data_IF_984898958750
#
_entry.id   IF_984898958750
#
_cell.length_a   1.000
_cell.length_b   1.000
_cell.length_c   1.000
_cell.angle_alpha   90.00
_cell.angle_beta   90.00
_cell.angle_gamma   90.00
#
_symmetry.space_group_name_H-M   'P 1'
#
loop_
_entity.id
_entity.type
_entity.pdbx_description
1 polymer ?
#
# COMPACT_ATOMS: atom_id res chain seq x y z
N UNK A 1 22.42 15.67 1.83
CA UNK A 1 21.25 16.12 1.76
C UNK A 1 20.31 15.28 3.45
N UNK A 2 19.67 15.69 4.04
CA UNK A 2 19.02 15.21 5.27
C UNK A 2 18.34 13.97 4.40
N UNK A 3 18.72 12.92 5.60
CA UNK A 3 17.63 11.59 5.69
C UNK A 3 17.73 10.65 6.49
N UNK A 4 16.32 9.71 6.91
CA UNK A 4 17.05 9.18 6.92
C UNK A 4 17.62 7.24 6.94
N UNK A 5 18.38 6.69 7.82
CA UNK A 5 19.22 5.62 7.35
C UNK A 5 19.35 4.78 8.43
N UNK A 6 19.78 3.31 8.17
CA UNK A 6 20.53 2.48 9.19
C UNK A 6 21.34 1.62 8.54
N UNK A 7 22.63 1.92 9.94
CA UNK A 7 22.84 0.45 9.64
C UNK A 7 23.11 -1.01 10.22
N UNK A 8 22.58 -1.09 10.62
CA UNK A 8 21.88 -2.07 11.78
C UNK A 8 20.42 -2.15 11.87
N UNK A 9 19.52 -3.31 11.73
CA UNK A 9 18.26 -3.55 11.90
C UNK A 9 17.52 -2.92 12.71
N UNK A 10 16.44 -2.60 13.18
CA UNK A 10 15.49 -2.03 14.34
C UNK A 10 15.01 -0.53 14.14
N UNK A 11 14.27 -0.13 13.93
CA UNK A 11 13.59 0.67 14.63
C UNK A 11 14.36 1.85 15.52
N UNK A 12 14.90 1.66 16.80
CA UNK A 12 15.58 2.11 17.80
C UNK A 12 17.22 2.62 16.64
N UNK A 13 17.73 1.84 15.78
CA UNK A 13 18.81 1.83 15.61
C UNK A 13 18.84 3.02 14.16
N UNK A 14 17.51 3.41 13.32
CA UNK A 14 17.34 4.69 12.57
C UNK A 14 18.18 5.66 12.96
N UNK A 15 18.63 6.30 12.07
CA UNK A 15 19.66 7.63 12.04
C UNK A 15 18.96 9.04 11.45
N UNK A 16 18.80 9.97 11.89
CA UNK A 16 18.38 10.91 10.74
C UNK A 16 19.69 12.26 10.85
N UNK A 17 20.04 12.47 9.86
CA UNK A 17 21.53 12.96 9.44
C UNK A 17 21.94 13.84 7.92
N UNK A 18 22.63 13.80 7.98
CA UNK A 18 23.31 14.26 6.61
C UNK A 18 23.96 12.91 5.78
N UNK A 19 23.58 12.78 5.04
CA UNK A 19 23.80 11.32 3.71
C UNK A 19 23.82 12.24 2.38
N UNK A 20 25.11 11.77 2.13
CA UNK A 20 25.41 12.19 0.12
C UNK A 20 24.17 12.04 -0.32
N UNK A 21 24.28 13.56 -0.98
CA UNK A 21 22.98 13.42 -2.05
C UNK A 21 23.90 12.87 -3.90
N UNK A 22 22.86 11.79 -4.08
CA UNK A 22 23.56 10.95 -5.20
C UNK A 22 23.08 12.02 -6.29
N UNK A 23 25.32 11.88 -6.57
CA UNK A 23 25.61 12.64 -7.71
C UNK A 23 26.50 11.94 -9.19
N UNK A 24 26.24 10.89 -8.91
CA UNK A 24 27.09 9.74 -10.14
C UNK A 24 25.74 9.03 -10.41
N UNK A 25 24.84 8.85 -11.65
CA UNK A 25 23.81 7.98 -12.19
C UNK A 25 23.90 8.41 -13.52
N UNK A 26 23.28 7.18 -14.47
CA UNK A 26 22.68 7.62 -15.83
C UNK A 26 21.68 8.41 -16.04
N UNK A 27 21.86 9.64 -16.16
CA UNK A 27 20.43 10.39 -16.69
C UNK A 27 19.28 10.25 -17.85
N UNK A 28 19.98 9.35 -18.49
CA UNK A 28 19.05 8.75 -19.11
C UNK A 28 18.25 7.62 -18.60
N UNK A 29 18.28 7.00 -18.03
CA UNK A 29 17.68 5.93 -17.15
C UNK A 29 17.37 6.17 -15.40
N UNK A 30 17.75 7.55 -15.24
CA UNK A 30 16.90 7.89 -13.94
C UNK A 30 17.10 9.21 -14.06
N UNK A 31 15.67 9.45 -12.64
CA UNK A 31 15.77 10.40 -12.64
C UNK A 31 15.85 10.89 -10.96
N UNK A 32 16.72 12.14 -10.84
CA UNK A 32 16.93 12.73 -9.28
C UNK A 32 15.54 13.34 -8.89
N UNK A 33 14.95 12.48 -8.05
CA UNK A 33 13.91 13.01 -7.34
C UNK A 33 14.04 13.76 -6.32
N UNK A 34 13.26 15.09 -5.99
CA UNK A 34 13.86 15.89 -4.83
C UNK A 34 12.08 15.67 -4.15
N UNK A 35 12.66 14.54 -2.98
CA UNK A 35 11.18 14.35 -2.05
C UNK A 35 10.49 15.21 -1.47
N UNK A 36 8.57 15.72 -1.28
CA UNK A 36 8.31 16.43 -0.98
C UNK A 36 8.02 15.72 0.29
N UNK A 37 7.09 14.47 0.24
CA UNK A 37 5.99 13.93 1.18
C UNK A 37 6.77 12.34 0.63
N UNK A 38 6.15 11.43 1.59
CA UNK A 38 5.91 10.13 1.64
C UNK A 38 5.11 10.17 2.61
N UNK A 39 4.79 8.35 2.58
CA UNK A 39 4.22 8.03 3.20
C UNK A 39 4.58 6.41 4.02
N UNK A 40 3.92 6.17 4.99
CA UNK A 40 4.49 4.87 5.88
C UNK A 40 3.59 3.70 5.97
N UNK A 41 4.65 2.93 5.32
CA UNK A 41 3.72 1.52 5.53
C UNK A 41 4.17 0.22 6.35
N UNK A 42 3.50 -0.55 6.21
CA UNK A 42 4.36 -1.98 6.65
C UNK A 42 5.28 -3.02 6.16
N UNK A 43 5.82 -2.11 4.75
CA UNK A 43 6.79 -2.73 4.52
C UNK A 43 8.08 -1.78 4.93
N UNK A 44 8.22 -0.47 4.92
CA UNK A 44 8.93 0.11 5.54
C UNK A 44 9.11 -0.19 7.05
N UNK A 45 8.61 -0.61 7.72
CA UNK A 45 8.55 -1.44 9.52
C UNK A 45 9.11 -2.52 8.67
N UNK A 46 8.94 -3.57 7.94
CA UNK A 46 9.80 -4.83 8.03
C UNK A 46 11.46 -4.27 7.33
N UNK A 47 11.43 -3.51 6.67
CA UNK A 47 12.90 -3.41 5.79
C UNK A 47 13.48 -2.99 7.08
N UNK A 48 12.98 -1.73 8.03
CA UNK A 48 13.88 -1.67 8.80
C UNK A 48 14.16 -2.50 10.07
N UNK A 49 13.25 -3.81 10.02
CA UNK A 49 13.33 -4.87 10.95
C UNK A 49 13.69 -5.80 10.45
N UNK A 50 14.52 -5.63 9.80
CA UNK A 50 15.29 -6.93 9.00
C UNK A 50 14.47 -8.30 8.60
N UNK A 51 13.49 -8.01 8.04
CA UNK A 51 12.27 -8.62 7.96
C UNK A 51 11.83 -8.89 5.98
N UNK A 52 13.10 -8.09 5.45
CA UNK A 52 13.30 -8.27 4.61
C UNK A 52 14.44 -8.29 3.63
N UNK A 53 14.85 -8.71 2.53
CA UNK A 53 16.42 -8.96 2.10
C UNK A 53 16.53 -7.05 1.63
N UNK A 54 17.30 -6.64 2.12
CA UNK A 54 17.87 -5.15 2.60
C UNK A 54 19.24 -4.98 1.81
N UNK A 55 19.06 -4.16 0.97
CA UNK A 55 20.60 -3.08 -0.01
C UNK A 55 19.95 -2.07 -0.52
N UNK A 56 21.50 -0.95 -0.58
CA UNK A 56 22.45 -1.41 -0.07
C UNK A 56 22.47 -0.78 1.68
N UNK A 57 23.70 -1.32 2.77
CA UNK A 57 23.70 -0.96 3.88
C UNK A 57 24.84 0.66 3.55
N UNK A 58 24.65 1.33 4.85
CA UNK A 58 23.39 1.96 5.52
C UNK A 58 22.35 1.70 4.30
N UNK A 59 21.71 1.68 4.72
CA UNK A 59 20.10 1.88 3.95
C UNK A 59 18.93 3.07 4.40
N UNK A 60 18.71 3.92 3.32
CA UNK A 60 17.68 4.41 3.53
C UNK A 60 16.12 3.86 2.81
N UNK A 61 15.13 3.67 4.05
CA UNK A 61 13.66 3.09 3.72
C UNK A 61 12.97 4.54 2.94
N UNK A 62 11.31 3.77 2.88
CA UNK A 62 10.88 4.70 2.37
C UNK A 62 9.79 3.91 1.27
N UNK A 63 9.18 3.22 1.21
CA UNK A 63 9.02 2.83 -0.68
C UNK A 63 7.54 3.74 -1.10
N UNK A 64 7.28 4.58 -0.68
CA UNK A 64 5.94 5.69 -1.29
C UNK A 64 6.30 6.68 -0.87
N UNK A 65 6.31 7.61 -2.13
CA UNK A 65 6.69 9.14 -2.90
C UNK A 65 6.04 9.75 -3.25
N UNK A 66 5.94 11.24 -3.03
CA UNK A 66 5.73 12.07 -3.83
C UNK A 66 6.68 13.31 -3.60
N UNK A 67 7.03 13.59 -4.81
CA UNK A 67 7.83 14.53 -5.07
C UNK A 67 8.55 15.18 -7.02
N UNK A 68 9.30 15.95 -6.78
CA UNK A 68 10.02 17.03 -8.11
C UNK A 68 10.46 16.29 -8.96
N UNK A 69 11.21 16.26 -10.00
CA UNK A 69 12.24 16.13 -10.84
C UNK A 69 12.86 16.95 -10.12
N UNK A 70 14.24 17.17 -9.77
CA UNK A 70 15.01 18.13 -9.14
C UNK A 70 16.42 18.90 -10.72
N UNK A 71 16.12 18.07 -11.79
CA UNK A 71 17.03 18.50 -13.41
C UNK A 71 16.77 17.87 -14.00
N UNK A 72 17.42 18.45 -15.21
CA UNK A 72 17.21 18.21 -16.56
C UNK A 72 16.09 18.44 -17.04
N UNK A 73 15.14 18.45 -18.40
CA UNK A 73 14.01 18.71 -19.45
C UNK A 73 13.20 18.95 -18.47
N UNK A 74 12.99 18.05 -17.49
CA UNK A 74 11.47 17.05 -17.02
C UNK A 74 11.80 18.04 -15.95
N UNK A 75 12.37 18.89 -15.33
CA UNK A 75 12.68 19.35 -13.95
C UNK A 75 11.30 20.09 -13.25
N UNK A 76 11.02 20.12 -12.09
CA UNK A 76 9.81 20.61 -11.51
C UNK A 76 8.45 19.70 -11.80
N UNK A 77 8.23 18.94 -12.60
CA UNK A 77 7.06 17.99 -13.01
C UNK A 77 7.22 16.82 -11.65
N UNK A 78 6.08 17.18 -11.09
CA UNK A 78 5.50 16.19 -9.93
C UNK A 78 5.44 14.95 -9.98
N UNK A 79 6.23 13.83 -9.60
CA UNK A 79 6.51 12.64 -9.46
C UNK A 79 5.68 11.77 -8.27
N UNK A 80 5.51 10.31 -8.73
CA UNK A 80 5.41 9.20 -7.77
C UNK A 80 6.52 8.07 -7.95
N UNK A 81 6.60 7.05 -7.41
CA UNK A 81 7.84 6.36 -7.85
C UNK A 81 6.79 4.68 -7.89
N UNK A 82 6.64 4.11 -8.79
CA UNK A 82 5.94 2.86 -8.67
C UNK A 82 7.28 1.68 -7.99
N UNK A 83 6.48 0.82 -7.23
CA UNK A 83 7.75 0.69 -6.15
C UNK A 83 8.43 -0.73 -7.03
N UNK A 84 8.35 -1.77 -7.19
CA UNK A 84 8.62 -3.10 -8.24
C UNK A 84 9.50 -2.35 -9.34
N UNK A 85 10.96 -1.99 -9.11
CA UNK A 85 12.06 -1.92 -9.77
C UNK A 85 11.87 -3.58 -10.66
N UNK A 86 11.40 -3.97 -12.01
CA UNK A 86 11.19 -4.77 -12.65
C UNK A 86 12.24 -4.83 -13.36
N UNK A 87 12.69 -5.99 -14.11
CA UNK A 87 13.95 -6.07 -15.39
C UNK A 87 13.50 -5.74 -16.72
N UNK A 88 12.25 -5.72 -16.78
CA UNK A 88 11.32 -5.80 -18.10
C UNK A 88 11.59 -6.95 -19.38
N UNK A 89 12.35 -7.86 -18.73
CA UNK A 89 12.71 -9.01 -20.03
C UNK A 89 12.03 -10.64 -19.64
N UNK A 90 11.66 -10.25 -18.38
CA UNK A 90 11.53 -11.55 -17.74
C UNK A 90 10.06 -12.07 -18.38
N UNK A 91 9.44 -13.43 -18.38
CA UNK A 91 8.32 -14.32 -18.68
C UNK A 91 7.26 -12.94 -17.59
N UNK A 92 7.59 -12.82 -16.43
CA UNK A 92 5.98 -12.18 -15.51
C UNK A 92 5.81 -10.61 -16.06
N UNK A 93 7.44 -9.91 -16.83
CA UNK A 93 7.35 -8.57 -17.43
C UNK A 93 6.22 -8.09 -18.52
N UNK A 94 6.79 -9.65 -19.39
CA UNK A 94 6.76 -9.32 -20.56
C UNK A 94 5.03 -9.76 -20.62
N UNK A 95 4.56 -9.98 -19.62
CA UNK A 95 3.26 -10.69 -19.64
C UNK A 95 2.20 -9.78 -18.97
N UNK A 96 2.95 -8.63 -18.33
CA UNK A 96 2.22 -7.41 -17.80
C UNK A 96 1.71 -7.85 -16.61
N UNK A 97 2.79 -8.98 -15.81
CA UNK A 97 2.66 -9.05 -14.41
C UNK A 97 4.45 -8.82 -13.74
N UNK A 98 4.63 -7.26 -13.91
CA UNK A 98 6.32 -7.11 -13.37
C UNK A 98 5.75 -7.03 -11.64
N UNK A 99 5.14 -6.58 -11.29
CA UNK A 99 4.75 -6.55 -9.93
C UNK A 99 5.21 -7.16 -9.00
N UNK A 100 5.23 -8.87 -9.58
CA UNK A 100 5.86 -10.35 -9.07
C UNK A 100 6.88 -10.65 -9.51
N UNK A 101 8.11 -9.47 -10.73
CA UNK A 101 9.20 -10.03 -10.88
C UNK A 101 10.12 -9.96 -9.64
N UNK A 102 11.08 -10.82 -9.93
CA UNK A 102 12.43 -11.16 -8.95
C UNK A 102 13.33 -9.93 -8.67
N UNK A 103 12.97 -8.66 -9.59
CA UNK A 103 13.81 -7.59 -9.55
C UNK A 103 13.64 -7.23 -8.21
N UNK A 104 13.91 -5.61 -7.94
CA UNK A 104 14.43 -4.76 -6.89
C UNK A 104 12.75 -4.42 -6.32
N UNK A 105 12.99 -3.72 -5.46
CA UNK A 105 11.76 -3.04 -4.87
C UNK A 105 12.73 -1.51 -4.18
N UNK A 106 11.83 -0.81 -4.58
CA UNK A 106 12.11 0.95 -3.94
C UNK A 106 12.11 0.94 -2.64
N UNK A 107 13.01 1.34 -2.17
CA UNK A 107 13.25 1.49 -0.40
C UNK A 107 13.35 0.25 0.20
N UNK A 108 13.51 -0.83 -0.29
CA UNK A 108 13.39 -2.00 0.19
C UNK A 108 14.93 -2.63 -0.10
N UNK A 109 15.00 -2.74 -1.21
CA UNK A 109 16.36 -3.54 -2.06
C UNK A 109 17.21 -2.48 -3.24
N UNK A 110 16.57 -1.40 -2.79
CA UNK A 110 17.38 -0.23 -3.35
C UNK A 110 16.62 1.25 -1.99
N UNK A 111 17.90 2.27 -2.41
CA UNK A 111 17.25 3.18 -1.17
C UNK A 111 16.19 3.74 -1.68
N UNK A 112 15.23 4.40 -0.96
CA UNK A 112 14.37 4.85 -0.89
C UNK A 112 13.74 6.45 -0.46
N UNK A 113 12.84 6.58 -0.41
CA UNK A 113 11.79 8.37 -0.25
C UNK A 113 11.92 8.84 1.20
N UNK A 114 12.45 8.24 2.44
CA UNK A 114 12.80 8.91 3.73
C UNK A 114 13.95 9.85 3.51
N UNK A 115 14.46 10.51 2.59
CA UNK A 115 15.67 11.31 2.26
C UNK A 115 15.52 12.92 1.26
N UNK A 116 15.84 13.54 1.32
CA UNK A 116 15.17 15.01 0.89
C UNK A 116 15.82 14.50 -0.74
N UNK A 117 16.47 13.58 -1.23
CA UNK A 117 16.74 12.98 -2.81
C UNK A 117 16.75 11.75 -2.89
N UNK A 118 16.04 11.35 -3.88
CA UNK A 118 16.60 10.04 -4.12
C UNK A 118 16.50 9.62 -5.50
N UNK A 119 16.73 8.47 -5.93
CA UNK A 119 17.32 8.52 -7.58
C UNK A 119 15.79 7.20 -8.09
N UNK A 120 15.00 7.19 -8.78
CA UNK A 120 14.34 6.29 -9.48
C UNK A 120 14.24 6.29 -11.29
N UNK A 121 14.64 4.82 -11.20
CA UNK A 121 14.44 4.61 -12.63
C UNK A 121 13.57 5.50 -13.41
N UNK A 122 13.39 6.13 -14.64
CA UNK A 122 12.81 6.69 -15.38
C UNK A 122 11.33 5.65 -15.68
N UNK A 123 11.32 4.56 -16.07
CA UNK A 123 10.52 3.26 -16.47
C UNK A 123 9.63 3.46 -15.16
N UNK A 124 10.20 3.55 -14.00
CA UNK A 124 9.30 3.63 -12.84
C UNK A 124 8.79 4.67 -11.69
N UNK A 125 8.93 5.70 -12.98
CA UNK A 125 8.15 7.07 -12.58
C UNK A 125 7.39 7.57 -13.36
N UNK A 126 5.77 8.09 -12.38
CA UNK A 126 5.04 8.48 -13.18
C UNK A 126 4.38 9.87 -12.78
N UNK A 127 3.85 10.70 -13.62
CA UNK A 127 3.58 12.53 -13.66
C UNK A 127 2.37 12.09 -13.32
N UNK A 128 2.27 13.04 -12.08
CA UNK A 128 0.56 13.67 -10.78
C UNK A 128 0.52 14.97 -10.82
N UNK A 129 1.16 15.73 -12.04
CA UNK A 129 0.87 17.26 -11.72
C UNK A 129 -0.59 17.78 -11.39
N UNK A 130 -1.32 16.95 -11.48
CA UNK A 130 -3.03 17.78 -11.42
C UNK A 130 -3.36 16.72 -10.13
N UNK A 131 -2.49 16.11 -9.03
CA UNK A 131 -3.55 15.12 -7.82
C UNK A 131 -2.79 16.53 -6.51
N UNK A 132 -3.81 15.65 -5.30
CA UNK A 132 -3.21 16.44 -4.17
C UNK A 132 -1.78 15.35 -3.39
N UNK A 133 -1.46 15.74 -2.79
CA UNK A 133 -0.12 15.41 -2.33
C UNK A 133 -0.36 14.45 -1.53
N UNK A 134 -0.69 14.41 -0.64
CA UNK A 134 -1.51 13.65 0.36
C UNK A 134 -1.87 12.11 -0.43
N UNK A 135 -2.47 12.63 -1.52
CA UNK A 135 -3.37 11.31 -2.09
C UNK A 135 -2.21 10.99 -3.27
N UNK A 136 -1.08 11.49 -3.76
CA UNK A 136 -0.26 11.41 -4.85
C UNK A 136 0.77 10.42 -3.69
N UNK A 137 1.21 10.67 -2.71
CA UNK A 137 1.89 10.19 -2.21
C UNK A 137 1.37 8.45 -1.36
N UNK A 138 0.01 8.10 -1.58
CA UNK A 138 -0.80 7.36 -1.04
C UNK A 138 -0.88 5.98 -2.44
N UNK A 139 -0.54 6.88 -3.38
CA UNK A 139 -0.80 5.69 -4.99
C UNK A 139 -0.31 4.52 -4.94
N UNK A 140 1.15 4.16 -4.97
CA UNK A 140 1.53 3.46 -5.10
C UNK A 140 1.46 1.82 -4.42
N UNK A 141 1.18 1.97 -2.97
CA UNK A 141 1.33 1.21 -2.14
C UNK A 141 -0.22 0.38 -1.99
N UNK A 142 -0.77 1.91 -0.94
CA UNK A 142 -2.29 1.45 -0.32
C UNK A 142 -3.16 1.73 -1.55
N UNK A 143 -2.97 2.43 -2.37
CA UNK A 143 -4.46 2.39 -3.28
C UNK A 143 -4.33 1.52 -4.68
N UNK A 144 -3.08 1.23 -5.05
CA UNK A 144 -2.12 0.29 -6.19
C UNK A 144 -2.84 -1.20 -5.62
N UNK A 145 -2.34 -1.57 -4.30
CA UNK A 145 -2.47 -2.86 -3.65
C UNK A 145 -4.51 -2.78 -3.89
N UNK A 146 -4.93 -2.08 -3.33
CA UNK A 146 -6.59 -1.83 -3.07
C UNK A 146 -6.74 -2.18 -4.45
N UNK A 147 -6.51 -1.40 -5.53
CA UNK A 147 -7.13 -1.43 -6.76
C UNK A 147 -7.17 -3.02 -7.60
N UNK A 148 -5.65 -3.71 -7.20
CA UNK A 148 -5.27 -4.97 -7.86
C UNK A 148 -6.48 -6.14 -7.11
N UNK A 149 -7.03 -5.64 -5.75
CA UNK A 149 -7.57 -6.51 -4.89
C UNK A 149 -8.91 -6.47 -5.55
N UNK A 150 -9.47 -5.71 -6.28
CA UNK A 150 -11.05 -5.72 -6.86
C UNK A 150 -10.64 -6.32 -8.31
N UNK A 151 -9.31 -6.63 -9.22
CA UNK A 151 -9.85 -7.37 -9.99
C UNK A 151 -10.11 -8.65 -10.46
N UNK A 152 -10.57 -9.37 -8.93
CA UNK A 152 -11.14 -10.28 -8.83
C UNK A 152 -12.26 -10.34 -8.36
N UNK A 153 -12.98 -9.02 -8.57
CA UNK A 153 -14.43 -8.90 -7.75
C UNK A 153 -15.22 -8.27 -8.96
N UNK A 154 -16.18 -8.33 -8.94
CA UNK A 154 -17.34 -7.97 -10.08
C UNK A 154 -17.81 -7.21 -9.63
N UNK A 155 -18.62 -6.09 -10.24
CA UNK A 155 -19.81 -4.98 -10.00
C UNK A 155 -21.12 -6.02 -9.86
N UNK A 156 -21.71 -5.44 -8.94
CA UNK A 156 -22.70 -5.66 -8.07
C UNK A 156 -22.74 -7.02 -6.89
N UNK A 157 -21.38 -7.39 -6.63
CA UNK A 157 -20.91 -7.93 -5.66
C UNK A 157 -20.94 -7.21 -4.12
N UNK A 158 -21.09 -8.20 -3.45
CA UNK A 158 -21.16 -7.68 -1.69
C UNK A 158 -19.71 -7.77 -1.36
N UNK A 159 -19.24 -6.85 -0.89
CA UNK A 159 -17.55 -7.09 -0.38
C UNK A 159 -17.82 -6.59 0.79
N UNK A 160 -16.92 -7.49 1.63
CA UNK A 160 -16.29 -7.06 3.18
C UNK A 160 -14.88 -6.75 3.17
N UNK A 161 -14.52 -5.83 3.70
CA UNK A 161 -13.13 -4.85 4.15
C UNK A 161 -12.77 -5.06 5.77
N UNK A 162 -11.87 -5.94 5.65
CA UNK A 162 -11.50 -6.08 7.37
C UNK A 162 -10.01 -5.18 7.06
N UNK A 163 -9.80 -4.17 8.28
CA UNK A 163 -9.10 -3.18 8.50
C UNK A 163 -9.38 -2.21 7.59
N UNK A 164 -10.64 -1.58 7.40
CA UNK A 164 -11.06 -1.44 6.63
C UNK A 164 -10.41 0.71 7.13
N UNK A 165 -10.26 1.01 8.31
CA UNK A 165 -9.55 2.24 8.81
C UNK A 165 -7.79 2.08 8.21
N UNK A 166 -7.76 1.31 7.75
CA UNK A 166 -5.81 0.51 7.31
C UNK A 166 -5.44 1.61 6.37
N UNK A 167 -4.28 1.53 5.61
CA UNK A 167 -3.66 1.77 4.36
C UNK A 167 -4.30 1.65 2.97
N UNK A 168 -4.49 0.43 3.09
CA UNK A 168 -5.46 0.11 1.62
C UNK A 168 -7.05 0.18 2.03
N UNK A 169 -7.55 -0.26 3.10
CA UNK A 169 -8.66 -0.14 3.56
C UNK A 169 -9.65 0.78 3.30
N UNK A 170 -9.18 1.76 3.32
CA UNK A 170 -9.97 3.28 2.82
C UNK A 170 -9.89 3.54 1.68
N UNK A 171 -9.02 2.98 0.64
CA UNK A 171 -9.04 2.56 -1.07
C UNK A 171 -10.17 1.44 -0.92
N UNK A 172 -9.54 0.23 -0.81
CA UNK A 172 -10.91 -0.84 -1.03
C UNK A 172 -12.32 -0.37 -1.09
N UNK A 173 -12.45 0.19 0.22
CA UNK A 173 -13.76 1.08 0.32
C UNK A 173 -14.65 1.55 -1.21
N UNK A 174 -14.13 2.77 -1.19
CA UNK A 174 -14.24 3.68 -2.40
C UNK A 174 -13.78 3.22 -3.57
N UNK A 175 -13.17 2.56 -4.34
CA UNK A 175 -12.76 1.52 -5.21
C UNK A 175 -13.55 0.61 -5.63
N UNK A 176 -13.76 -0.10 -4.61
CA UNK A 176 -15.22 -1.22 -4.84
C UNK A 176 -16.53 -0.74 -4.84
N UNK A 177 -16.50 0.44 -4.21
CA UNK A 177 -18.08 1.37 -4.37
C UNK A 177 -17.83 1.50 -6.13
N UNK A 178 -16.95 2.08 -6.28
CA UNK A 178 -16.70 2.97 -7.61
C UNK A 178 -16.63 1.89 -8.74
N UNK A 179 -16.40 0.56 -8.65
CA UNK A 179 -16.86 -0.39 -9.49
C UNK A 179 -18.17 -1.04 -9.06
N UNK A 180 -19.53 -0.41 -8.60
CA UNK A 180 -20.61 -0.78 -8.47
C UNK A 180 -21.05 -1.52 -7.32
N UNK A 181 -20.33 -2.17 -6.39
CA UNK A 181 -20.25 -3.46 -5.25
C UNK A 181 -21.13 -2.61 -4.22
N UNK A 182 -21.45 -3.43 -3.83
CA UNK A 182 -22.12 -3.02 -1.90
C UNK A 182 -20.79 -3.15 -1.01
N UNK A 183 -20.53 -2.70 0.01
CA UNK A 183 -19.72 -2.57 0.67
C UNK A 183 -19.72 -2.10 2.07
N UNK A 184 -19.14 -3.14 2.87
CA UNK A 184 -19.09 -3.43 4.21
C UNK A 184 -17.72 -3.26 4.94
N UNK A 185 -17.61 -2.25 5.49
CA UNK A 185 -16.03 -1.63 6.33
C UNK A 185 -16.36 -2.56 7.64
N UNK A 186 -15.58 -3.60 8.02
CA UNK A 186 -15.56 -4.35 9.34
C UNK A 186 -13.96 -3.85 9.75
N UNK A 187 -14.03 -2.74 11.16
CA UNK A 187 -13.25 -2.00 12.07
C UNK A 187 -13.36 -2.55 12.88
N UNK A 188 -12.51 -2.71 14.00
CA UNK A 188 -12.68 -2.81 15.56
C UNK A 188 -13.71 -1.73 16.06
N UNK A 189 -13.53 -0.31 15.67
CA UNK A 189 -14.63 0.30 16.51
C UNK A 189 -15.06 1.06 14.87
N UNK A 190 -16.99 1.47 15.56
CA UNK A 190 -17.55 1.81 14.65
C UNK A 190 -17.14 3.39 14.05
N UNK A 191 -16.29 3.37 12.75
CA UNK A 191 -15.30 4.33 12.44
C UNK A 191 -16.15 5.34 11.77
N UNK A 192 -17.36 6.11 12.15
CA UNK A 192 -18.36 6.72 11.36
C UNK A 192 -18.29 7.35 10.00
N UNK A 193 -16.67 7.81 9.92
CA UNK A 193 -15.99 8.71 8.45
C UNK A 193 -15.74 7.91 7.58
N UNK A 194 -15.80 6.52 7.66
CA UNK A 194 -16.11 5.33 6.70
C UNK A 194 -17.33 5.54 5.36
N UNK A 195 -18.38 5.87 5.83
CA UNK A 195 -19.06 6.41 5.24
C UNK A 195 -19.10 7.57 4.05
N UNK A 196 -18.32 8.31 4.76
CA UNK A 196 -17.54 9.25 3.38
C UNK A 196 -17.04 8.97 2.39
N UNK A 197 -16.51 7.59 2.80
CA UNK A 197 -15.33 6.85 1.36
C UNK A 197 -16.36 5.86 1.21
N UNK A 198 -17.72 5.50 1.38
CA UNK A 198 -18.35 4.97 0.47
C UNK A 198 -18.89 3.69 1.11
N UNK A 199 -18.56 3.51 2.13
CA UNK A 199 -19.39 2.29 3.08
C UNK A 199 -20.59 1.92 3.34
N UNK A 200 -21.01 1.36 2.75
CA UNK A 200 -22.70 0.80 3.08
C UNK A 200 -23.03 0.81 4.28
N UNK A 201 -22.37 0.11 5.18
CA UNK A 201 -22.36 -0.50 6.20
C UNK A 201 -21.32 -0.54 6.85
N UNK A 202 -20.84 -0.23 8.23
CA UNK A 202 -19.89 -0.12 8.47
C UNK A 202 -20.10 -1.08 10.28
N UNK A 203 -19.41 -2.19 10.61
CA UNK A 203 -19.20 -3.43 11.30
C UNK A 203 -18.16 -3.44 12.04
N UNK A 204 -18.05 -4.33 13.46
CA UNK A 204 -17.24 -4.87 14.21
C UNK A 204 -17.13 -6.06 13.71
N UNK A 205 -15.99 -6.70 13.81
CA UNK A 205 -16.10 -8.58 14.21
C UNK A 205 -17.06 -9.20 14.36
N UNK A 206 -17.16 -8.60 15.67
CA UNK A 206 -18.50 -9.26 16.53
C UNK A 206 -19.99 -9.37 15.73
N UNK A 207 -20.14 -8.13 15.14
CA UNK A 207 -21.71 -7.81 14.91
C UNK A 207 -21.51 -8.51 13.11
N UNK A 208 -20.38 -8.29 12.49
CA UNK A 208 -20.54 -9.22 11.22
C UNK A 208 -20.70 -10.49 11.03
N UNK A 209 -20.08 -11.08 12.38
CA UNK A 209 -20.45 -12.75 12.62
C UNK A 209 -22.08 -12.68 12.59
N UNK A 210 -22.53 -12.27 13.79
CA UNK A 210 -23.70 -12.37 14.01
C UNK A 210 -24.78 -12.53 12.82
N UNK A 211 -24.61 -11.37 12.15
CA UNK A 211 -25.82 -10.61 11.13
C UNK A 211 -24.92 -11.37 9.89
N UNK A 212 -23.95 -11.35 9.34
CA UNK A 212 -23.97 -11.63 7.90
C UNK A 212 -22.97 -12.96 7.91
N UNK A 213 -23.01 -14.12 7.95
CA UNK A 213 -21.80 -15.61 7.87
C UNK A 213 -22.90 -15.59 6.12
N UNK A 214 -21.69 -16.26 6.07
CA UNK A 214 -22.01 -16.78 4.35
C UNK A 214 -22.42 -15.57 3.40
N UNK A 215 -22.33 -14.27 3.27
CA UNK A 215 -23.46 -13.32 2.87
C UNK A 215 -22.41 -12.52 1.75
N UNK A 216 -20.95 -12.65 1.87
CA UNK A 216 -20.53 -11.97 1.48
C UNK A 216 -19.64 -12.56 -0.43
N UNK A 217 -19.46 -12.19 -1.18
CA UNK A 217 -18.82 -12.80 -2.75
C UNK A 217 -17.17 -12.56 -2.50
N UNK A 218 -17.03 -11.32 -1.70
CA UNK A 218 -15.44 -10.78 -2.06
C UNK A 218 -15.42 -10.48 -0.71
N UNK A 219 -14.75 -10.70 0.07
CA UNK A 219 -14.18 -10.31 1.37
C UNK A 219 -12.15 -10.24 1.37
N UNK A 220 -11.96 -9.06 1.74
CA UNK A 220 -10.81 -8.08 1.53
C UNK A 220 -9.96 -8.45 2.95
N UNK A 221 -8.71 -9.29 3.38
CA UNK A 221 -8.66 -9.46 4.18
C UNK A 221 -7.14 -9.22 4.20
N UNK A 222 -6.46 -8.00 4.26
CA UNK A 222 -4.92 -7.81 4.92
C UNK A 222 -4.30 -7.73 6.32
N UNK A 223 -5.10 -8.90 7.32
CA UNK A 223 -4.73 -8.89 8.60
C UNK A 223 -3.53 -9.88 8.67
N UNK A 224 -4.28 -11.31 8.05
CA UNK A 224 -3.56 -12.18 8.11
C UNK A 224 -4.35 -13.12 9.79
N UNK A 225 -3.57 -14.16 10.28
CA UNK A 225 -3.93 -15.20 10.67
C UNK A 225 -5.10 -14.67 11.74
N UNK A 226 -5.17 -13.96 12.53
CA UNK A 226 -6.50 -13.83 13.56
C UNK A 226 -7.25 -13.59 13.04
N UNK A 227 -7.39 -12.80 11.83
CA UNK A 227 -8.40 -12.52 10.95
C UNK A 227 -9.17 -13.42 10.27
N UNK A 228 -8.72 -14.50 9.97
CA UNK A 228 -8.62 -15.50 8.76
C UNK A 228 -10.10 -16.11 8.90
N UNK A 229 -10.04 -16.84 10.53
CA UNK A 229 -12.02 -17.03 10.94
C UNK A 229 -13.17 -16.42 10.40
N UNK A 230 -12.70 -15.37 11.30
CA UNK A 230 -13.73 -13.86 10.44
C UNK A 230 -14.64 -14.40 9.00
N UNK A 231 -13.02 -13.94 8.40
CA UNK A 231 -13.48 -13.85 6.33
C UNK A 231 -13.45 -15.03 6.14
N UNK A 232 -13.52 -16.45 6.52
CA UNK A 232 -13.96 -17.72 6.33
C UNK A 232 -15.47 -18.05 6.13
N UNK A 233 -15.75 -17.24 7.55
CA UNK A 233 -17.45 -17.51 8.01
C UNK A 233 -17.96 -16.37 7.21
N UNK A 234 -17.75 -15.32 7.06
CA UNK A 234 -18.38 -14.26 5.94
C UNK A 234 -18.35 -14.77 4.90
N UNK A 235 -17.53 -15.69 4.12
CA UNK A 235 -17.50 -15.18 2.61
C UNK A 235 -18.76 -16.08 2.77
N UNK A 236 -19.93 -15.96 1.47
CA UNK A 236 -20.21 -16.89 0.78
C UNK A 236 -20.05 -18.33 0.15
N UNK A 237 -21.27 -18.99 -0.21
CA UNK A 237 -20.85 -19.97 -0.85
C UNK A 237 -20.20 -19.87 -2.50
N UNK A 238 -19.67 -19.87 -2.83
CA UNK A 238 -18.61 -19.85 -4.89
C UNK A 238 -18.09 -18.36 -4.00
N UNK A 239 -17.96 -17.64 -2.70
CA UNK A 239 -17.73 -16.69 -2.59
C UNK A 239 -15.49 -16.48 -3.09
N UNK A 240 -15.30 -15.12 -2.77
CA UNK A 240 -13.94 -15.49 -2.44
C UNK A 240 -13.37 -14.55 -1.63
N UNK A 241 -12.08 -14.99 -0.88
CA UNK A 241 -10.89 -14.11 -0.07
C UNK A 241 -10.05 -14.44 -0.16
N UNK A 242 -9.72 -12.39 -0.53
CA UNK A 242 -8.36 -12.13 -1.01
C UNK A 242 -7.49 -11.46 -0.07
N UNK A 243 -6.20 -12.03 -0.01
CA UNK A 243 -5.14 -11.54 1.21
C UNK A 243 -3.81 -11.22 0.32
N UNK A 244 -3.00 -9.98 1.01
CA UNK A 244 -2.21 -9.36 0.96
C UNK A 244 -1.30 -8.60 2.16
N UNK A 245 -1.66 -9.27 3.49
CA UNK A 245 -0.94 -8.85 4.35
C UNK A 245 -0.98 -9.99 5.70
N UNK A 246 0.05 -10.09 6.53
CA UNK A 246 0.04 -10.49 7.59
C UNK A 246 1.04 -10.05 8.58
N UNK A 247 -0.32 -9.00 9.39
CA UNK A 247 0.27 -8.11 10.30
C UNK A 247 -0.19 -8.89 11.73
N UNK A 248 -0.93 -9.96 11.69
CA UNK A 248 -1.29 -10.40 12.85
C UNK A 248 -0.68 -11.79 12.97
N UNK A 249 -0.31 -12.37 11.65
CA UNK A 249 0.32 -13.77 11.40
C UNK A 249 0.66 -14.21 10.09
N UNK A 250 1.12 -15.08 9.63
CA UNK A 250 1.50 -15.83 8.56
C UNK A 250 1.10 -17.16 8.30
N UNK A 251 0.15 -17.76 8.95
CA UNK A 251 0.02 -18.89 9.52
C UNK A 251 -1.38 -18.95 9.15
N UNK A 252 -2.21 -20.39 9.51
CA UNK A 252 -3.58 -20.40 9.59
C UNK A 252 -4.19 -21.51 9.52
N UNK A 253 -4.87 -22.34 9.97
CA UNK A 253 -5.70 -23.58 9.96
C UNK A 253 -6.61 -23.78 8.92
N UNK A 254 -6.82 -24.66 8.04
CA UNK A 254 -8.07 -24.76 7.09
C UNK A 254 -8.61 -25.82 7.01
N UNK A 255 -9.93 -25.62 6.99
CA UNK A 255 -10.87 -26.73 7.19
C UNK A 255 -11.28 -26.76 5.72
N UNK A 256 -10.64 -28.50 5.26
CA UNK A 256 -10.32 -28.36 3.20
C UNK A 256 -12.22 -28.93 3.13
N UNK A 257 -12.73 -29.52 3.64
CA UNK A 257 -13.94 -30.20 3.12
C UNK A 257 -14.97 -28.38 3.48
N UNK A 258 -14.91 -27.41 4.24
CA UNK A 258 -15.58 -26.58 4.50
C UNK A 258 -15.49 -25.34 2.77
N UNK A 259 -13.64 -26.23 2.62
CA UNK A 259 -13.70 -24.81 1.49
C UNK A 259 -14.34 -25.82 0.06
N UNK A 260 -13.75 -26.55 -0.11
CA UNK A 260 -14.33 -27.46 -1.44
C UNK A 260 -16.02 -27.46 -1.35
N UNK A 261 -16.35 -27.88 -0.28
CA UNK A 261 -18.04 -28.63 0.08
C UNK A 261 -18.73 -26.87 -0.28
N UNK A 262 -18.06 -25.70 -0.31
CA UNK A 262 -18.92 -24.16 -0.35
C UNK A 262 -18.18 -23.60 -1.42
N UNK A 263 -17.13 -24.00 -2.50
CA UNK A 263 -16.82 -23.78 -3.52
C UNK A 263 -15.76 -22.76 -3.05
N UNK A 264 -15.04 -21.86 -2.10
CA UNK A 264 -14.73 -20.92 -1.56
C UNK A 264 -13.37 -20.75 -2.42
N UNK A 265 -12.66 -19.90 -3.03
CA UNK A 265 -11.56 -19.34 -3.53
C UNK A 265 -10.85 -18.43 -2.28
N UNK A 266 -9.50 -18.73 -2.46
CA UNK A 266 -8.44 -17.71 -1.47
C UNK A 266 -7.26 -18.17 -2.26
N UNK A 267 -7.26 -16.17 -2.38
CA UNK A 267 -6.36 -15.35 -3.31
C UNK A 267 -5.42 -14.33 -2.97
N UNK A 268 -4.02 -15.19 -3.45
CA UNK A 268 -2.88 -14.00 -2.99
C UNK A 268 -3.19 -13.43 -4.17
N UNK A 269 -2.32 -12.26 -3.88
CA UNK A 269 -2.03 -10.74 -4.30
C UNK A 269 -0.84 -10.16 -3.93
N UNK A 270 0.04 -9.78 -4.51
CA UNK A 270 0.96 -8.68 -4.28
C UNK A 270 0.74 -7.22 -5.14
N UNK A 271 0.98 -5.87 -4.27
CA UNK A 271 1.52 -4.51 -5.51
C UNK A 271 0.05 -4.37 -6.33
N UNK A 272 0.52 -3.90 -7.30
CA UNK A 272 -0.64 -4.14 -8.60
C UNK A 272 0.16 -4.02 -9.90
N UNK A 273 -0.20 -4.14 -11.22
CA UNK A 273 0.51 -3.30 -12.36
C UNK A 273 1.06 -2.15 -12.07
N UNK A 274 1.66 -1.61 -13.26
CA UNK A 274 1.67 -0.18 -13.85
C UNK A 274 0.61 0.49 -14.91
N UNK A 275 0.05 -0.46 -15.05
CA UNK A 275 -1.40 -0.25 -16.13
C UNK A 275 -2.46 -0.03 -14.68
N UNK A 276 -2.49 -1.13 -13.88
CA UNK A 276 -3.67 -0.55 -12.77
C UNK A 276 -3.07 0.88 -11.52
N UNK A 277 -1.81 1.12 -12.02
CA UNK A 277 -1.32 2.74 -11.53
C UNK A 277 -1.36 3.72 -12.54
N UNK A 278 -1.85 3.80 -13.55
CA UNK A 278 -1.77 4.34 -14.71
C UNK A 278 -3.17 4.61 -14.78
N UNK A 279 -4.40 3.85 -14.20
CA UNK A 279 -5.71 3.89 -14.59
C UNK A 279 -6.04 4.67 -13.35
N UNK A 280 -5.19 4.14 -12.22
CA UNK A 280 -5.72 4.64 -10.55
C UNK A 280 -5.16 6.54 -10.80
N UNK A 281 -4.07 6.76 -11.29
CA UNK A 281 -3.82 8.10 -11.24
C UNK A 281 -4.94 8.83 -11.86
N UNK A 282 -5.27 7.82 -12.97
CA UNK A 282 -6.48 8.76 -13.72
C UNK A 282 -7.86 9.15 -13.04
N UNK A 283 -7.81 7.89 -12.45
CA UNK A 283 -9.55 7.89 -11.21
C UNK A 283 -9.29 9.25 -10.26
N UNK A 284 -7.89 9.47 -9.77
CA UNK A 284 -7.36 10.53 -8.55
C UNK A 284 -7.39 12.27 -9.42
N UNK A 285 -7.03 12.36 -10.74
CA UNK A 285 -7.16 13.21 -11.29
C UNK A 285 -8.67 13.74 -11.58
N UNK A 286 -9.58 12.64 -11.68
CA UNK A 286 -10.64 12.86 -11.52
C UNK A 286 -11.22 12.92 -10.23
N UNK A 287 -10.79 13.21 -9.29
CA UNK A 287 -11.27 13.21 -7.90
C UNK A 287 -12.58 12.16 -6.89
N UNK A 288 -11.98 11.16 -7.60
CA UNK A 288 -13.08 10.25 -7.43
C UNK A 288 -12.96 9.04 -6.19
N UNK A 289 -11.27 9.27 -5.87
CA UNK A 289 -10.89 8.91 -4.62
C UNK A 289 -10.29 10.08 -3.86
N UNK A 290 -10.19 9.52 -2.69
CA UNK A 290 -9.68 10.46 -1.22
C UNK A 290 -8.71 9.41 -0.32
N UNK A 291 -8.02 10.38 -0.05
CA UNK A 291 -6.82 10.04 1.38
C UNK A 291 -7.72 10.32 2.54
N UNK A 292 -7.51 9.59 3.65
CA UNK A 292 -7.39 10.32 5.04
C UNK A 292 -6.08 10.15 5.68
N UNK A 293 -5.37 11.35 5.87
CA UNK A 293 -4.74 11.27 6.98
C UNK A 293 -5.10 11.09 8.31
N UNK A 294 -4.34 10.35 9.18
CA UNK A 294 -4.48 10.16 10.72
C UNK A 294 -3.34 11.44 11.06
N UNK A 295 -2.33 11.41 10.77
CA UNK A 295 -0.89 12.42 11.23
C UNK A 295 -0.37 12.77 10.37
N UNK A 296 0.49 13.93 10.22
CA UNK A 296 1.59 13.91 9.36
C UNK A 296 3.00 14.28 10.55
N UNK A 297 4.18 13.33 10.34
CA UNK A 297 5.19 13.62 10.83
C UNK A 297 6.42 14.81 10.24
N UNK A 298 6.50 15.42 10.84
CA UNK A 298 8.02 15.80 9.99
C UNK A 298 9.29 14.92 9.79
N UNK A 299 10.20 14.59 9.04
CA UNK A 299 10.81 13.66 9.06
C UNK A 299 11.72 12.95 10.29
N UNK A 300 12.29 14.04 10.81
CA UNK A 300 13.11 14.10 12.20
C UNK A 300 12.24 13.19 13.55
N UNK A 301 10.90 12.93 13.06
CA UNK A 301 9.60 12.32 13.91
C UNK A 301 9.50 11.07 13.98
N UNK A 302 10.55 10.61 12.81
CA UNK A 302 9.81 8.94 11.77
C UNK A 302 9.84 8.07 12.92
N UNK A 303 11.18 8.16 13.85
CA UNK A 303 11.13 6.95 15.35
C UNK A 303 9.24 6.98 15.81
N UNK A 304 9.26 8.11 15.90
CA UNK A 304 7.78 7.99 16.87
C UNK A 304 6.61 7.43 15.61
N UNK A 305 6.42 7.97 14.30
CA UNK A 305 5.74 7.16 12.84
C UNK A 305 5.82 6.27 12.70
N UNK A 306 7.23 5.57 13.15
CA UNK A 306 6.89 4.16 13.29
C UNK A 306 6.33 3.39 14.61
N UNK A 307 6.28 4.05 15.65
CA UNK A 307 6.10 3.35 16.86
C UNK A 307 4.50 3.68 16.66
N UNK A 308 3.60 4.77 16.46
CA UNK A 308 2.53 4.70 16.34
C UNK A 308 1.75 3.72 15.16
N UNK A 309 2.67 3.00 14.11
CA UNK A 309 1.82 2.59 12.77
C UNK A 309 1.05 1.50 12.80
N UNK A 310 1.67 0.82 13.57
CA UNK A 310 0.55 0.03 14.60
C UNK A 310 -0.40 -0.36 15.82
N UNK A 311 -0.37 1.33 15.66
CA UNK A 311 -1.69 1.92 17.05
C UNK A 311 -2.93 1.74 17.02
N UNK A 312 -3.65 1.38 17.91
CA UNK A 312 -5.27 0.59 17.98
C UNK A 312 -6.00 1.95 17.56
N UNK A 313 -5.67 3.20 17.72
CA UNK A 313 -5.96 4.77 17.90
C UNK A 313 -5.84 5.01 15.92
N UNK A 314 -5.09 4.17 15.44
CA UNK A 314 -4.86 4.77 14.12
C UNK A 314 -5.72 4.45 13.07
N UNK A 315 -6.28 5.76 12.68
CA UNK A 315 -7.30 5.58 11.11
C UNK A 315 -6.91 6.65 10.42
N UNK A 316 -6.59 5.67 8.97
CA UNK A 316 -5.63 6.61 7.81
C UNK A 316 -4.52 6.54 7.94
N UNK A 317 -3.61 7.40 6.84
CA UNK A 317 -2.68 6.88 6.38
C UNK A 317 -1.61 7.69 7.34
N UNK A 318 -0.41 7.52 7.64
CA UNK A 318 0.60 8.11 8.51
C UNK A 318 1.75 9.14 7.34
N UNK A 319 1.49 10.13 7.07
CA UNK A 319 2.24 11.09 6.40
C UNK A 319 3.82 11.47 7.17
N UNK A 320 4.51 11.70 5.91
CA UNK A 320 5.85 11.72 6.91
C UNK A 320 6.24 12.88 5.82
N UNK A 321 6.18 14.57 6.32
CA UNK A 321 6.85 15.67 5.68
C UNK A 321 8.13 15.36 5.42
N UNK A 322 8.85 15.43 3.80
CA UNK A 322 10.07 15.72 3.72
C UNK A 322 10.54 16.95 3.81
N UNK A 323 9.88 17.19 2.71
CA UNK A 323 10.37 19.07 2.13
C UNK A 323 9.00 19.71 2.28
#
# INVERSE_FOLDING_TARGET
>A
MKAVFFHRFGVSNLEIGEFPTPSYYDKNEFFLIKVMKATLNPIDFFTVEGRRKVSPLPHIPGVEIYGEIAEGSEKGKKVIVYPRIFCGNCYLCVSGKEMICTGELFGVSSNGGFAEYTLAPKKNTFFVDDIDEDLASSLTVGALTAYHSLSYTQPGEKVAVLGATGNTGIFSIQLAKLKGCEVYAITRKKSKWLKDFGADEILTPENSLEKFKGYFDTVIDPLGSQTFNISFQLVSKGGKIITFGVLTGQSVELNILELYSKHISFIGITGGTRKELFELIEIAKRKQIKVKLWKEYPLEKIKEAFSELFSREREGKISIKIQ
#
